data_IF_693606836613
#
_entry.id   IF_693606836613
#
_cell.length_a   1.000
_cell.length_b   1.000
_cell.length_c   1.000
_cell.angle_alpha   90.00
_cell.angle_beta   90.00
_cell.angle_gamma   90.00
#
_symmetry.space_group_name_H-M   'P 1'
#
loop_
_entity.id
_entity.type
_entity.pdbx_description
1 polymer ?
#
# COMPACT_ATOMS: atom_id res chain seq x y z
N UNK A 1 -5.43 32.10 -10.31
CA UNK A 1 -5.38 30.86 -9.76
C UNK A 1 -5.75 30.40 -11.19
N UNK A 2 -4.60 29.21 -11.60
CA UNK A 2 -5.41 28.21 -12.90
C UNK A 2 -5.53 26.46 -11.44
N UNK A 3 -6.84 26.80 -12.16
CA UNK A 3 -7.73 25.53 -11.54
C UNK A 3 -7.41 24.29 -12.69
N UNK A 4 -6.50 23.41 -12.43
CA UNK A 4 -6.14 22.12 -12.52
C UNK A 4 -7.37 21.19 -13.06
N UNK A 5 -8.02 20.88 -14.41
CA UNK A 5 -9.67 20.20 -14.32
C UNK A 5 -9.34 19.22 -13.68
N UNK A 6 -10.17 18.61 -13.02
CA UNK A 6 -10.58 17.51 -12.04
C UNK A 6 -10.51 16.05 -13.09
N UNK A 7 -10.48 16.23 -14.21
CA UNK A 7 -10.06 15.33 -15.28
C UNK A 7 -8.51 15.02 -15.52
N UNK A 8 -7.58 15.78 -14.92
CA UNK A 8 -6.66 15.56 -15.17
C UNK A 8 -5.84 15.07 -14.12
N UNK A 9 -6.31 16.12 -12.14
CA UNK A 9 -6.03 15.51 -11.72
C UNK A 9 -6.13 13.80 -10.53
N UNK A 10 -7.10 13.25 -11.07
CA UNK A 10 -7.71 11.98 -10.94
C UNK A 10 -6.15 11.18 -10.87
N UNK A 11 -6.48 10.74 -12.50
CA UNK A 11 -5.39 9.89 -13.15
C UNK A 11 -3.81 10.46 -12.58
N UNK A 12 -3.86 11.30 -12.26
CA UNK A 12 -2.04 11.75 -11.78
C UNK A 12 -2.45 11.16 -10.36
N UNK A 13 -3.15 11.47 -9.91
CA UNK A 13 -3.28 11.09 -7.90
C UNK A 13 -3.15 9.67 -8.06
N UNK A 14 -3.71 8.92 -9.30
CA UNK A 14 -4.10 7.32 -9.06
C UNK A 14 -2.71 6.41 -9.53
N UNK A 15 -1.69 7.76 -10.02
CA UNK A 15 -0.68 7.01 -10.99
C UNK A 15 0.31 7.00 -9.82
N UNK A 16 0.48 8.08 -9.01
CA UNK A 16 1.55 9.25 -7.74
C UNK A 16 0.98 7.83 -6.56
N UNK A 17 0.12 7.38 -6.73
CA UNK A 17 -0.42 6.42 -5.48
C UNK A 17 0.22 4.89 -5.82
N UNK A 18 -0.11 4.72 -6.84
CA UNK A 18 0.53 3.41 -7.72
C UNK A 18 2.06 3.47 -7.84
N UNK A 19 2.56 4.40 -8.11
CA UNK A 19 4.35 4.49 -7.96
C UNK A 19 4.68 4.16 -6.94
N UNK A 20 4.17 5.48 -5.44
CA UNK A 20 4.36 5.40 -4.30
C UNK A 20 4.25 4.01 -3.77
N UNK A 21 3.29 3.21 -4.32
CA UNK A 21 2.88 2.18 -3.10
C UNK A 21 3.24 0.54 -3.97
N UNK A 22 3.20 0.88 -5.01
CA UNK A 22 3.79 -0.36 -5.82
C UNK A 22 5.21 -0.41 -6.27
N UNK A 23 5.56 1.01 -6.18
CA UNK A 23 7.51 0.55 -6.17
C UNK A 23 8.11 0.98 -5.03
N UNK A 24 7.45 1.32 -3.71
CA UNK A 24 7.87 1.37 -2.49
C UNK A 24 7.93 -0.47 -2.09
N UNK A 25 6.72 -0.70 -2.44
CA UNK A 25 6.87 -2.27 -1.80
C UNK A 25 7.94 -3.31 -3.06
N UNK A 26 7.99 -2.93 -4.18
CA UNK A 26 8.86 -3.58 -5.11
C UNK A 26 10.43 -3.66 -4.95
N UNK A 27 10.89 -1.73 -4.11
CA UNK A 27 12.34 -1.94 -3.30
C UNK A 27 12.38 -2.41 -2.07
N UNK A 28 11.35 -2.93 -1.30
CA UNK A 28 11.12 -3.54 -0.07
C UNK A 28 11.28 -4.92 -0.25
N UNK A 29 11.15 -5.57 -1.32
CA UNK A 29 11.19 -6.82 -1.83
C UNK A 29 12.59 -7.00 -2.01
N UNK A 30 12.97 -6.31 -3.26
CA UNK A 30 14.29 -6.51 -3.50
C UNK A 30 15.67 -6.55 -2.23
N UNK A 31 15.14 -5.78 -1.66
CA UNK A 31 16.03 -5.13 -0.31
C UNK A 31 16.08 -7.10 0.53
N UNK A 32 14.71 -7.03 0.67
CA UNK A 32 14.77 -8.56 1.35
C UNK A 32 15.19 -9.59 0.52
N UNK A 33 15.16 -9.31 -0.77
CA UNK A 33 15.70 -10.63 -1.35
C UNK A 33 17.27 -10.45 -1.51
N UNK A 34 18.10 -9.26 -1.32
CA UNK A 34 19.23 -9.42 -1.71
C UNK A 34 20.36 -8.69 -0.63
N UNK A 35 19.75 -8.20 0.11
CA UNK A 35 20.54 -7.88 1.36
C UNK A 35 19.69 -8.23 3.07
N UNK A 36 19.09 -9.65 2.97
CA UNK A 36 18.59 -10.05 4.48
C UNK A 36 18.96 -11.70 3.81
N UNK A 37 19.07 -12.61 5.18
CA UNK A 37 18.93 -13.88 4.97
C UNK A 37 17.57 -14.10 4.86
N UNK A 38 16.50 -13.63 4.84
CA UNK A 38 15.49 -14.17 4.77
C UNK A 38 14.80 -14.31 3.10
N UNK A 39 15.64 -13.90 1.97
CA UNK A 39 16.12 -14.16 0.57
C UNK A 39 14.10 -13.88 0.13
N UNK A 40 13.73 -14.81 -0.31
CA UNK A 40 12.11 -15.20 -0.74
C UNK A 40 11.11 -14.75 0.28
N UNK A 41 11.54 -15.49 1.17
CA UNK A 41 10.82 -15.89 2.67
C UNK A 41 10.75 -14.46 3.23
N UNK A 42 10.94 -13.19 3.02
CA UNK A 42 11.13 -12.31 3.43
C UNK A 42 9.28 -11.87 2.69
N UNK A 43 9.41 -11.92 1.13
CA UNK A 43 8.35 -11.69 0.48
C UNK A 43 6.94 -12.51 0.89
N UNK A 44 6.94 -13.04 1.44
CA UNK A 44 5.85 -13.97 1.87
C UNK A 44 5.73 -13.95 3.06
N UNK A 45 6.77 -13.45 3.98
CA UNK A 45 6.11 -12.90 5.21
C UNK A 45 5.34 -11.46 5.34
N UNK A 46 5.65 -10.98 4.08
CA UNK A 46 5.27 -8.94 4.44
C UNK A 46 4.06 -9.33 3.34
N UNK A 47 3.94 -10.14 1.85
CA UNK A 47 2.80 -10.77 1.35
C UNK A 47 1.46 -10.89 2.73
N UNK A 48 1.90 -11.94 3.57
CA UNK A 48 1.08 -12.67 4.33
C UNK A 48 0.40 -11.38 5.20
N UNK A 49 1.63 -10.63 5.78
CA UNK A 49 1.28 -9.51 6.76
C UNK A 49 0.17 -8.67 6.13
N UNK A 50 0.07 -8.36 4.97
CA UNK A 50 -0.96 -6.96 3.91
C UNK A 50 -2.21 -7.85 3.81
N UNK A 51 -1.93 -9.46 3.52
CA UNK A 51 -3.46 -10.00 2.97
C UNK A 51 -4.22 -10.15 4.57
N UNK A 52 -3.77 -10.12 5.77
CA UNK A 52 -4.33 -10.06 6.63
C UNK A 52 -4.57 -8.85 7.40
N UNK A 53 -3.40 -8.02 7.31
CA UNK A 53 -3.86 -6.63 8.08
C UNK A 53 -4.44 -5.68 7.14
N UNK A 54 -4.34 -6.15 6.19
CA UNK A 54 -5.20 -4.77 5.51
C UNK A 54 -6.98 -5.11 5.41
N UNK A 55 -7.71 -6.06 5.23
CA UNK A 55 -8.99 -5.90 5.46
C UNK A 55 -9.04 -5.89 7.52
N UNK A 56 -8.48 -6.32 8.06
CA UNK A 56 -8.37 -6.11 9.95
C UNK A 56 -8.17 -4.75 9.63
N UNK A 57 -7.21 -4.05 9.33
CA UNK A 57 -7.67 -2.35 9.64
C UNK A 57 -8.55 -1.17 9.19
N UNK A 58 -9.22 -2.16 7.74
CA UNK A 58 -10.52 -1.98 6.77
C UNK A 58 -11.71 -2.20 7.86
N UNK A 59 -11.46 -3.35 8.33
CA UNK A 59 -12.69 -3.97 9.04
C UNK A 59 -12.76 -2.64 10.28
N UNK A 60 -11.73 -2.66 11.60
CA UNK A 60 -11.61 -1.20 12.19
C UNK A 60 -11.89 -0.29 11.60
N UNK A 61 -11.87 0.43 10.75
CA UNK A 61 -12.02 1.67 9.83
C UNK A 61 -13.62 1.73 9.63
N UNK A 62 -13.85 0.52 8.76
CA UNK A 62 -15.52 0.82 9.14
C UNK A 62 -16.39 -0.03 9.65
N UNK A 63 -16.08 -0.47 10.79
CA UNK A 63 -16.75 -0.75 12.05
C UNK A 63 -17.39 0.74 12.55
N UNK A 64 -18.93 0.95 12.87
CA UNK A 64 -19.75 2.08 12.96
C UNK A 64 -19.39 2.33 14.55
N UNK A 65 -18.93 3.10 14.68
CA UNK A 65 -18.39 3.89 16.07
C UNK A 65 -19.90 3.52 16.81
N UNK A 66 -20.71 3.00 17.47
CA UNK A 66 -21.46 2.41 18.35
C UNK A 66 -21.31 3.61 19.41
N UNK A 67 -22.18 4.77 19.20
CA UNK A 67 -22.69 5.66 20.20
C UNK A 67 -23.52 5.21 21.10
N UNK A 68 -22.87 5.08 22.33
CA UNK A 68 -24.16 4.65 23.64
C UNK A 68 -24.09 6.17 23.92
#
# INVERSE_FOLDING_TARGET
MNRLPFPFILPLAAIMFVVIWGGGLGVIFIVLDKKTSLDQWGAVIIGMALVVMVPLIASLIALPKRSN
#
